data_IF_285000584198
#
_entry.id   IF_285000584198
#
_cell.length_a   1.000
_cell.length_b   1.000
_cell.length_c   1.000
_cell.angle_alpha   90.00
_cell.angle_beta   90.00
_cell.angle_gamma   90.00
#
_symmetry.space_group_name_H-M   'P 1'
#
loop_
_entity.id
_entity.type
_entity.pdbx_description
1 polymer ?
#
# COMPACT_ATOMS: atom_id res chain seq x y z
N UNK A 1 -50.45 -46.42 5.24
CA UNK A 1 -50.19 -45.71 3.90
C UNK A 1 -49.41 -44.04 4.49
N UNK A 2 -49.89 -43.16 5.22
CA UNK A 2 -49.19 -42.39 5.67
C UNK A 2 -47.88 -42.06 6.14
N UNK A 3 -47.91 -43.16 7.14
CA UNK A 3 -45.94 -43.23 7.80
C UNK A 3 -44.99 -43.84 6.67
N UNK A 4 -45.69 -44.53 5.68
CA UNK A 4 -44.37 -44.98 4.50
C UNK A 4 -44.00 -43.80 3.96
N UNK A 5 -45.08 -42.56 3.45
CA UNK A 5 -44.99 -41.77 2.64
C UNK A 5 -43.50 -40.41 3.41
N UNK A 6 -43.61 -40.51 4.84
CA UNK A 6 -43.04 -39.87 5.54
C UNK A 6 -41.60 -40.41 6.37
N UNK A 7 -41.39 -41.64 5.66
CA UNK A 7 -39.88 -42.20 5.54
C UNK A 7 -39.55 -41.83 4.81
N UNK A 8 -40.18 -41.79 3.55
CA UNK A 8 -39.66 -41.47 1.83
C UNK A 8 -38.89 -40.60 1.75
N UNK A 9 -39.30 -39.32 2.47
CA UNK A 9 -39.51 -37.91 2.29
C UNK A 9 -38.13 -37.82 3.32
N UNK A 10 -37.99 -38.43 4.35
CA UNK A 10 -36.58 -38.14 5.18
C UNK A 10 -35.16 -38.88 4.55
N UNK A 11 -35.51 -39.68 3.62
CA UNK A 11 -34.41 -40.69 3.24
C UNK A 11 -34.01 -39.59 1.91
N UNK A 12 -34.94 -39.09 1.23
CA UNK A 12 -34.52 -37.81 -0.17
C UNK A 12 -33.95 -36.84 0.40
N UNK A 13 -34.39 -35.83 1.70
CA UNK A 13 -33.48 -35.02 2.04
C UNK A 13 -32.12 -35.23 2.48
N UNK A 14 -31.50 -36.44 3.19
CA UNK A 14 -30.83 -36.85 3.64
C UNK A 14 -29.21 -37.39 2.47
N UNK A 15 -30.09 -37.78 1.05
CA UNK A 15 -28.94 -38.17 0.14
C UNK A 15 -28.50 -36.21 -1.10
N UNK A 16 -29.65 -35.44 -0.55
CA UNK A 16 -29.31 -34.13 -1.30
C UNK A 16 -28.28 -33.45 -0.76
N UNK A 17 -27.74 -33.69 0.53
CA UNK A 17 -26.26 -32.96 1.04
C UNK A 17 -25.28 -33.73 1.48
N UNK A 18 -25.46 -35.21 0.34
CA UNK A 18 -24.09 -36.01 0.24
C UNK A 18 -23.86 -35.98 -1.14
N UNK A 19 -23.13 -35.28 -1.99
CA UNK A 19 -22.16 -34.88 -3.04
C UNK A 19 -21.64 -33.51 -3.54
N UNK A 20 -21.82 -32.56 -2.72
CA UNK A 20 -20.95 -31.03 -3.51
C UNK A 20 -19.69 -31.68 -3.31
N UNK A 21 -19.13 -32.18 -4.61
CA UNK A 21 -17.37 -32.61 -5.09
C UNK A 21 -16.99 -31.27 -5.00
N UNK A 22 -15.77 -30.59 -4.49
CA UNK A 22 -15.57 -29.45 -4.10
C UNK A 22 -13.86 -29.75 -5.24
N UNK A 23 -14.23 -29.12 -6.29
CA UNK A 23 -13.08 -29.25 -7.56
C UNK A 23 -12.07 -28.11 -7.39
N UNK A 24 -11.16 -28.90 -7.67
CA UNK A 24 -10.06 -27.27 -7.98
C UNK A 24 -9.86 -26.71 -9.62
N UNK A 25 -10.07 -25.76 -9.67
CA UNK A 25 -10.40 -25.07 -10.81
C UNK A 25 -9.11 -24.50 -11.13
N UNK A 26 -8.56 -23.95 -12.52
CA UNK A 26 -7.41 -23.54 -12.50
C UNK A 26 -7.31 -22.12 -12.05
N UNK A 27 -5.88 -21.62 -11.53
CA UNK A 27 -5.96 -20.18 -11.16
C UNK A 27 -5.86 -19.20 -11.92
N UNK A 28 -6.38 -17.80 -12.12
CA UNK A 28 -6.13 -17.05 -12.63
C UNK A 28 -5.32 -15.68 -12.02
N UNK A 29 -4.90 -15.29 -13.12
CA UNK A 29 -4.53 -13.21 -12.19
C UNK A 29 -5.06 -12.87 -11.37
N UNK A 30 -6.79 -12.76 -11.70
CA UNK A 30 -7.49 -11.89 -10.18
C UNK A 30 -7.94 -12.61 -9.13
N UNK A 31 -7.42 -14.20 -9.17
CA UNK A 31 -7.30 -15.10 -8.14
C UNK A 31 -6.50 -14.66 -7.00
N UNK A 32 -5.49 -13.66 -7.81
CA UNK A 32 -4.24 -13.36 -6.58
C UNK A 32 -4.34 -12.24 -6.29
N UNK A 33 -4.97 -11.31 -6.94
CA UNK A 33 -5.00 -9.68 -6.72
C UNK A 33 -5.58 -9.87 -5.31
N UNK A 34 -6.91 -10.26 -4.80
CA UNK A 34 -7.24 -10.33 -3.27
C UNK A 34 -6.22 -10.88 -2.46
N UNK A 35 -5.45 -12.11 -2.82
CA UNK A 35 -4.81 -12.49 -1.95
C UNK A 35 -2.99 -11.68 -1.29
N UNK A 36 -3.14 -11.13 -2.47
CA UNK A 36 -2.11 -10.13 -2.70
C UNK A 36 -2.62 -8.84 -1.21
N UNK A 37 -3.65 -8.39 -1.96
CA UNK A 37 -4.60 -7.14 -0.94
C UNK A 37 -4.16 -7.58 0.27
N UNK A 38 -5.09 -8.69 0.77
CA UNK A 38 -4.91 -9.02 2.15
C UNK A 38 -3.45 -9.15 2.62
N UNK A 39 -2.77 -9.42 1.86
CA UNK A 39 -1.19 -9.84 2.54
C UNK A 39 -0.74 -8.08 2.55
N UNK A 40 -1.36 -7.14 1.75
CA UNK A 40 -1.11 -5.61 2.21
C UNK A 40 0.15 -5.39 1.08
N UNK A 41 0.05 -6.36 -0.32
CA UNK A 41 0.71 -5.86 -1.43
C UNK A 41 -0.21 -4.86 -2.36
N UNK A 42 0.38 -3.26 -2.85
CA UNK A 42 -0.65 -2.32 -3.11
C UNK A 42 0.20 -1.74 -4.10
N UNK A 43 -0.11 -1.81 -5.84
CA UNK A 43 1.16 -1.18 -6.27
C UNK A 43 -0.12 0.18 -6.85
N UNK A 44 0.21 0.93 -6.81
CA UNK A 44 -0.02 2.56 -7.50
C UNK A 44 0.53 2.66 -8.68
N UNK A 45 -0.41 2.81 -9.87
CA UNK A 45 0.27 3.05 -10.93
C UNK A 45 -0.08 4.79 -11.47
N UNK A 46 0.86 5.39 -11.88
CA UNK A 46 1.37 7.07 -12.22
C UNK A 46 1.09 7.20 -13.60
N UNK A 47 0.32 7.93 -14.10
CA UNK A 47 0.39 8.67 -15.58
C UNK A 47 1.76 10.00 -15.55
N UNK A 48 2.58 9.63 -16.55
CA UNK A 48 3.81 10.00 -16.28
C UNK A 48 4.34 10.73 -17.51
N UNK A 49 3.25 10.44 -18.61
CA UNK A 49 3.08 10.79 -19.97
C UNK A 49 3.95 12.76 -20.39
N UNK A 50 2.94 13.42 -19.23
CA UNK A 50 3.60 15.01 -19.61
C UNK A 50 4.71 15.12 -18.99
N UNK A 51 5.68 13.99 -18.43
CA UNK A 51 7.17 14.51 -18.12
C UNK A 51 8.35 13.68 -18.86
N UNK A 52 7.56 13.11 -19.78
CA UNK A 52 8.55 12.16 -20.62
C UNK A 52 9.30 12.81 -21.53
N UNK A 53 10.63 12.22 -21.02
CA UNK A 53 11.80 13.55 -21.81
C UNK A 53 12.71 13.79 -20.86
N UNK A 54 11.97 14.56 -19.69
CA UNK A 54 12.55 15.14 -18.99
C UNK A 54 13.57 14.47 -17.82
N UNK A 55 13.97 15.49 -17.55
CA UNK A 55 15.51 14.76 -16.13
C UNK A 55 14.98 14.48 -15.13
N UNK A 56 14.61 13.54 -14.32
CA UNK A 56 14.06 13.36 -12.97
C UNK A 56 14.86 13.31 -11.62
N UNK A 57 14.59 12.90 -10.56
CA UNK A 57 15.20 12.50 -9.37
C UNK A 57 13.95 11.91 -8.96
N UNK A 58 14.21 11.22 -8.01
CA UNK A 58 13.36 10.57 -6.94
C UNK A 58 13.92 10.61 -5.64
N UNK A 59 12.75 11.01 -4.68
CA UNK A 59 13.17 11.59 -3.55
C UNK A 59 12.19 10.72 -2.27
N UNK A 60 12.89 10.24 -1.40
CA UNK A 60 12.06 9.61 -0.09
C UNK A 60 11.83 10.19 0.90
N UNK A 61 11.37 11.28 1.61
CA UNK A 61 11.08 12.00 2.55
C UNK A 61 10.56 11.41 4.10
N UNK A 62 11.30 11.45 5.13
CA UNK A 62 11.12 11.16 6.30
C UNK A 62 10.35 11.88 7.58
N UNK A 63 9.43 11.13 7.81
CA UNK A 63 9.06 11.60 9.13
C UNK A 63 8.54 11.67 10.15
N UNK A 64 8.71 12.22 11.68
CA UNK A 64 8.71 11.56 12.55
C UNK A 64 8.02 12.26 13.48
N UNK A 65 6.26 12.56 14.13
CA UNK A 65 5.65 13.17 14.79
C UNK A 65 5.35 14.77 14.10
N UNK A 66 5.08 14.27 12.65
CA UNK A 66 4.56 14.99 11.45
C UNK A 66 6.06 16.07 11.13
N UNK A 67 7.39 16.04 11.66
CA UNK A 67 8.35 16.92 11.11
C UNK A 67 8.95 16.04 10.38
N UNK A 68 9.48 16.98 9.08
CA UNK A 68 10.66 15.93 8.59
C UNK A 68 12.06 15.80 9.15
N UNK A 69 12.35 14.33 9.12
CA UNK A 69 13.47 14.36 9.62
C UNK A 69 15.01 14.63 8.93
N UNK A 70 16.13 15.15 9.71
CA UNK A 70 16.88 15.51 9.25
C UNK A 70 17.80 14.60 8.03
N UNK A 71 18.26 15.46 6.98
CA UNK A 71 18.95 14.20 6.59
C UNK A 71 17.89 13.96 5.25
N UNK A 72 16.45 14.11 5.43
CA UNK A 72 15.33 14.06 4.65
C UNK A 72 14.91 14.69 3.82
N UNK A 73 15.02 15.19 2.49
CA UNK A 73 14.98 14.25 1.72
C UNK A 73 15.99 13.74 1.31
N UNK A 74 15.92 12.10 1.22
CA UNK A 74 17.22 11.35 0.60
C UNK A 74 16.81 10.94 -0.88
N UNK A 75 17.52 11.00 -2.00
CA UNK A 75 17.88 10.84 -3.66
C UNK A 75 17.77 9.19 -3.27
N UNK A 76 16.85 8.27 -4.00
CA UNK A 76 16.89 7.23 -4.34
C UNK A 76 18.46 6.67 -4.72
N UNK A 77 18.36 7.86 -5.99
CA UNK A 77 19.78 7.71 -7.00
C UNK A 77 20.48 9.13 -7.18
N UNK A 78 21.64 9.04 -6.57
CA UNK A 78 22.46 10.36 -6.82
C UNK A 78 22.76 11.09 -7.82
N UNK A 79 22.09 11.12 -9.17
CA UNK A 79 21.75 11.62 -10.29
C UNK A 79 20.60 11.68 -11.24
N UNK A 80 20.55 12.36 -11.42
CA UNK A 80 19.39 12.80 -12.72
C UNK A 80 19.03 12.01 -13.77
N UNK A 81 18.29 11.63 -13.97
CA UNK A 81 18.00 10.29 -15.51
C UNK A 81 17.30 11.43 -16.31
N UNK A 82 17.18 10.90 -17.38
CA UNK A 82 15.95 11.30 -18.17
C UNK A 82 15.21 9.91 -18.36
N UNK A 83 13.48 10.25 -18.77
CA UNK A 83 12.33 8.94 -18.81
C UNK A 83 11.79 8.82 -19.82
N UNK A 84 11.67 7.87 -20.35
CA UNK A 84 11.50 7.17 -21.88
C UNK A 84 9.85 6.79 -21.63
N UNK A 85 9.19 6.34 -20.97
CA UNK A 85 8.22 5.58 -20.34
C UNK A 85 6.86 6.55 -19.66
N UNK A 86 5.82 6.18 -20.27
CA UNK A 86 4.61 6.94 -19.78
C UNK A 86 4.34 6.82 -18.67
N UNK A 87 4.66 5.30 -17.80
CA UNK A 87 4.38 4.70 -16.58
C UNK A 87 5.21 4.76 -15.28
N UNK A 88 4.92 5.44 -14.50
CA UNK A 88 5.29 4.98 -12.81
C UNK A 88 4.92 3.81 -12.04
N UNK A 89 5.08 2.82 -12.16
CA UNK A 89 4.57 2.21 -10.69
C UNK A 89 5.24 2.15 -9.53
N UNK A 90 4.67 2.66 -8.58
CA UNK A 90 5.18 1.76 -6.86
C UNK A 90 4.41 1.43 -5.97
N UNK A 91 4.72 0.07 -5.85
CA UNK A 91 4.37 -0.74 -4.85
C UNK A 91 5.64 -0.42 -3.47
N UNK A 92 4.89 -1.69 -2.39
CA UNK A 92 5.63 -1.79 -1.10
C UNK A 92 5.59 -3.82 -1.03
N UNK A 93 6.52 -4.21 -0.91
CA UNK A 93 6.03 -5.46 0.24
C UNK A 93 6.52 -5.15 1.27
N UNK A 94 5.28 -5.52 2.07
CA UNK A 94 4.98 -5.19 3.66
C UNK A 94 5.79 -6.23 4.08
N UNK A 95 6.50 -6.21 5.15
CA UNK A 95 7.45 -7.52 6.33
C UNK A 95 6.58 -6.82 7.15
N UNK A 96 5.55 -8.23 7.97
CA UNK A 96 4.43 -8.05 8.98
C UNK A 96 5.03 -8.52 10.29
N UNK A 97 6.92 -8.61 10.01
CA UNK A 97 7.72 -9.18 11.41
C UNK A 97 8.85 -8.60 11.53
N UNK A 98 9.39 -8.00 10.11
CA UNK A 98 10.39 -7.04 9.97
C UNK A 98 10.19 -5.45 10.36
N UNK A 99 11.73 -5.25 10.73
CA UNK A 99 11.54 -3.38 10.67
C UNK A 99 12.11 -2.82 9.22
N UNK A 100 11.74 -3.89 8.48
CA UNK A 100 12.18 -3.18 7.08
C UNK A 100 11.18 -3.66 5.94
N UNK A 101 10.51 -2.67 5.30
CA UNK A 101 9.79 -2.37 4.04
C UNK A 101 11.14 -2.52 2.62
N UNK A 102 10.37 -3.22 1.88
CA UNK A 102 10.69 -3.03 0.86
C UNK A 102 10.07 -2.13 -0.27
N UNK A 103 10.50 -1.47 -0.75
CA UNK A 103 9.66 -0.53 -1.43
C UNK A 103 10.31 -0.71 -2.90
N UNK A 104 9.43 -1.02 -3.82
CA UNK A 104 9.69 -1.21 -5.54
C UNK A 104 8.90 -0.27 -6.43
N UNK A 105 10.12 0.18 -7.04
CA UNK A 105 9.94 1.09 -8.37
C UNK A 105 10.25 0.63 -9.62
N UNK A 106 9.14 0.69 -10.24
CA UNK A 106 9.45 0.22 -11.88
C UNK A 106 8.86 1.77 -12.66
N UNK A 107 9.53 2.69 -13.58
CA UNK A 107 9.54 3.39 -14.27
C UNK A 107 9.56 2.87 -16.17
N UNK A 108 8.72 2.49 -16.90
CA UNK A 108 8.21 2.06 -17.78
C UNK A 108 9.65 2.68 -18.77
N UNK A 109 10.47 1.66 -19.54
CA UNK A 109 11.71 1.69 -20.54
C UNK A 109 12.58 2.52 -19.60
N UNK A 110 12.52 2.70 -18.46
CA UNK A 110 13.81 3.96 -18.10
C UNK A 110 14.41 2.98 -16.78
N UNK A 111 13.64 2.45 -15.94
CA UNK A 111 14.47 1.72 -14.39
C UNK A 111 13.66 1.24 -13.63
N UNK A 112 13.93 0.10 -13.25
CA UNK A 112 13.76 -0.76 -12.17
C UNK A 112 14.49 -0.59 -11.25
N UNK A 113 14.14 -0.35 -9.43
CA UNK A 113 14.66 -0.36 -8.45
C UNK A 113 13.84 -1.07 -7.50
N UNK A 114 14.64 -1.47 -6.08
CA UNK A 114 14.38 -1.84 -5.30
C UNK A 114 15.07 -1.17 -3.89
N UNK A 115 14.54 -1.09 -2.93
CA UNK A 115 15.05 -0.09 -1.79
C UNK A 115 14.35 -0.65 -0.50
N UNK A 116 14.88 -0.30 0.64
CA UNK A 116 14.58 -0.98 2.05
C UNK A 116 14.26 0.77 2.55
N UNK A 117 13.27 0.56 3.32
CA UNK A 117 12.55 1.63 4.19
C UNK A 117 12.55 0.99 5.52
N UNK A 118 13.37 1.70 6.79
CA UNK A 118 13.69 1.74 8.32
C UNK A 118 12.10 1.79 8.77
N UNK A 119 11.32 0.62 9.60
CA UNK A 119 10.12 0.80 10.27
C UNK A 119 10.22 0.86 11.42
N UNK A 120 9.13 2.10 12.05
CA UNK A 120 9.44 2.42 13.09
C UNK A 120 8.05 1.12 14.29
N UNK A 121 8.60 0.52 14.97
CA UNK A 121 7.47 -0.49 15.81
C UNK A 121 6.57 0.65 16.09
N UNK A 122 5.66 -0.06 16.47
CA UNK A 122 3.99 0.75 17.50
C UNK A 122 3.97 -0.68 18.23
N UNK A 123 3.79 -0.23 19.20
CA UNK A 123 2.77 -0.99 20.67
C UNK A 123 1.66 -1.13 20.26
N UNK A 124 1.14 -3.23 19.98
CA UNK A 124 0.09 -3.20 19.46
C UNK A 124 -1.14 -3.95 21.16
N UNK A 125 -1.32 -2.77 21.80
CA UNK A 125 -1.73 -3.27 23.04
C UNK A 125 -3.03 -4.67 23.51
N UNK A 126 -3.65 -4.62 22.79
CA UNK A 126 -4.30 -5.77 22.50
C UNK A 126 -3.61 -6.92 22.16
N UNK A 127 -2.72 -7.32 21.97
CA UNK A 127 -1.69 -8.18 21.47
C UNK A 127 -0.53 -8.46 22.44
N UNK A 128 -0.50 -7.18 23.46
CA UNK A 128 1.25 -6.94 24.20
C UNK A 128 2.35 -7.17 23.45
N UNK A 129 2.64 -6.49 22.18
CA UNK A 129 3.79 -6.80 21.69
C UNK A 129 4.02 -5.56 20.56
N UNK A 130 5.39 -5.26 20.09
CA UNK A 130 5.55 -4.59 19.44
C UNK A 130 5.39 -4.79 17.77
N UNK A 131 4.73 -4.35 16.42
CA UNK A 131 4.57 -4.68 15.27
C UNK A 131 5.17 -3.45 14.23
N UNK A 132 5.81 -4.31 13.10
CA UNK A 132 5.67 -2.94 12.21
C UNK A 132 4.20 -3.21 11.25
N UNK A 133 3.72 -2.24 11.65
CA UNK A 133 2.32 -2.16 10.85
C UNK A 133 2.11 -0.63 10.28
N UNK A 134 2.29 -0.90 8.98
CA UNK A 134 2.11 0.21 7.82
C UNK A 134 1.27 -0.11 6.85
N UNK A 135 0.57 1.17 5.93
CA UNK A 135 0.14 1.35 4.93
C UNK A 135 0.29 2.46 3.66
N UNK A 136 0.54 1.99 2.44
CA UNK A 136 0.33 2.91 1.36
C UNK A 136 -0.52 3.43 0.91
N UNK A 137 -0.77 5.26 0.79
CA UNK A 137 -1.65 5.66 0.01
C UNK A 137 -1.22 6.31 -1.08
N UNK A 138 -2.24 6.84 -2.05
CA UNK A 138 -1.66 7.84 -3.51
C UNK A 138 -2.07 9.17 -2.40
N UNK A 139 -1.30 10.09 -3.11
CA UNK A 139 -1.38 11.48 -3.16
C UNK A 139 -2.71 12.15 -4.32
N UNK A 140 -3.91 12.65 -3.61
CA UNK A 140 -4.32 13.24 -4.57
C UNK A 140 -3.84 14.46 -5.54
N UNK A 141 -3.35 13.70 -6.86
CA UNK A 141 -2.19 14.73 -7.11
C UNK A 141 -3.17 16.07 -8.53
N UNK A 142 -3.30 17.00 -8.29
CA UNK A 142 -3.81 18.05 -9.33
C UNK A 142 -2.61 18.48 -9.80
N UNK A 143 -2.94 18.85 -11.85
CA UNK A 143 -2.31 19.08 -12.60
C UNK A 143 -2.78 20.50 -12.90
N UNK A 144 -1.44 21.32 -13.44
CA UNK A 144 -0.65 20.62 -13.83
C UNK A 144 0.66 20.54 -12.96
N UNK A 145 1.36 20.06 -12.96
CA UNK A 145 2.95 19.96 -12.10
C UNK A 145 3.74 20.72 -13.10
N UNK A 146 4.43 21.47 -11.54
CA UNK A 146 5.70 22.63 -11.45
C UNK A 146 6.42 21.68 -11.79
N UNK A 147 7.72 22.39 -12.51
CA UNK A 147 9.19 22.56 -12.93
C UNK A 147 10.12 22.33 -11.76
N UNK A 148 10.68 21.80 -11.53
CA UNK A 148 11.24 21.82 -9.87
C UNK A 148 10.88 21.74 -8.91
N UNK A 149 9.39 21.34 -8.89
CA UNK A 149 8.90 21.35 -7.37
C UNK A 149 8.58 20.05 -7.33
N UNK A 150 8.81 19.47 -5.89
CA UNK A 150 8.54 18.14 -5.27
C UNK A 150 7.05 17.37 -5.56
N UNK A 151 6.64 16.67 -6.47
CA UNK A 151 5.62 16.16 -6.81
C UNK A 151 5.47 14.78 -5.69
N UNK A 152 4.30 14.53 -4.34
CA UNK A 152 4.51 13.34 -3.78
C UNK A 152 3.61 12.64 -4.25
N UNK A 153 3.98 11.57 -4.50
CA UNK A 153 3.06 10.45 -5.36
C UNK A 153 2.34 9.20 -4.21
N UNK A 154 3.34 8.70 -3.27
CA UNK A 154 3.34 7.88 -2.54
C UNK A 154 3.28 8.20 -0.88
N UNK A 155 2.36 7.98 -0.02
CA UNK A 155 2.19 8.64 1.41
C UNK A 155 2.61 7.01 2.38
N UNK A 156 3.29 6.84 2.95
CA UNK A 156 3.74 5.33 3.52
C UNK A 156 3.90 5.21 5.44
N UNK A 157 2.94 5.14 5.44
CA UNK A 157 2.00 5.68 7.23
C UNK A 157 2.61 4.22 8.20
N UNK A 158 2.91 4.42 9.17
CA UNK A 158 2.71 3.44 10.66
C UNK A 158 0.89 3.56 10.74
N UNK A 159 0.64 3.09 11.37
CA UNK A 159 -0.88 3.03 11.97
C UNK A 159 -0.51 3.91 13.35
N UNK A 160 -1.74 4.03 14.26
CA UNK A 160 -1.21 4.56 15.61
C UNK A 160 -2.12 4.10 16.52
N UNK A 161 -1.49 4.62 17.80
CA UNK A 161 -3.37 3.68 19.04
C UNK A 161 -3.29 4.94 19.10
N UNK A 162 -5.21 4.86 19.08
CA UNK A 162 -6.21 5.63 19.76
C UNK A 162 -6.97 5.58 21.18
N UNK A 163 -5.65 6.58 21.91
CA UNK A 163 -5.77 5.99 23.62
C UNK A 163 -7.24 6.42 23.99
N UNK A 164 -8.23 6.86 23.31
CA UNK A 164 -9.53 7.17 23.58
C UNK A 164 -10.34 5.83 22.81
N UNK A 165 -9.69 5.69 22.12
CA UNK A 165 -11.11 4.57 21.54
C UNK A 165 -10.23 2.73 22.19
N UNK A 166 -8.95 3.14 22.35
CA UNK A 166 -8.29 1.94 22.90
C UNK A 166 -7.79 1.24 21.69
N UNK A 167 -7.86 1.50 20.79
CA UNK A 167 -7.28 1.06 19.47
C UNK A 167 -6.31 0.95 18.40
N UNK A 168 -5.60 -0.27 17.60
CA UNK A 168 -4.58 0.84 16.53
C UNK A 168 -5.55 1.12 15.55
N UNK A 169 -5.08 2.35 14.78
CA UNK A 169 -6.06 2.65 13.53
C UNK A 169 -4.77 2.99 12.49
N UNK A 170 -5.18 2.31 11.02
CA UNK A 170 -4.77 3.28 10.16
C UNK A 170 -5.95 3.35 9.12
N UNK A 171 -7.39 3.65 9.73
CA UNK A 171 -8.42 4.12 8.94
C UNK A 171 -8.27 5.52 9.03
N UNK A 172 -8.68 5.89 7.55
CA UNK A 172 -8.61 7.21 7.02
C UNK A 172 -8.75 7.14 5.92
N UNK A 173 -8.51 8.51 4.63
CA UNK A 173 -8.49 8.64 4.09
C UNK A 173 -7.95 8.08 2.74
N UNK A 174 -8.02 7.50 1.86
CA UNK A 174 -7.92 7.18 0.56
C UNK A 174 -6.58 7.47 -0.07
N UNK A 175 -6.56 8.38 0.10
CA UNK A 175 -6.12 9.98 -1.15
C UNK A 175 -5.42 10.62 -0.09
N UNK A 176 -4.44 11.09 -0.03
CA UNK A 176 -3.96 12.03 0.54
C UNK A 176 -3.86 13.51 0.03
N UNK A 177 -4.46 14.33 1.03
CA UNK A 177 -3.86 15.93 0.64
C UNK A 177 -2.15 15.95 0.74
N UNK A 178 -1.92 16.59 -0.72
CA UNK A 178 -0.77 17.00 -0.74
C UNK A 178 0.55 18.01 0.54
N UNK A 179 -1.09 19.02 1.18
CA UNK A 179 -0.61 19.94 2.07
C UNK A 179 -0.23 18.87 3.63
N UNK A 180 -0.43 17.66 3.39
CA UNK A 180 -1.19 17.06 4.41
C UNK A 180 -1.91 17.25 5.75
N UNK A 181 -2.85 17.59 5.49
CA UNK A 181 -3.92 18.24 5.86
C UNK A 181 -4.98 16.94 6.62
N UNK A 182 -4.54 15.44 5.66
CA UNK A 182 -5.54 14.13 6.04
C UNK A 182 -5.20 14.11 7.48
N UNK A 183 -6.72 13.10 8.25
CA UNK A 183 -6.84 13.04 9.24
C UNK A 183 -5.23 11.81 9.71
N UNK A 184 -5.09 10.93 8.98
CA UNK A 184 -4.03 10.18 8.78
C UNK A 184 -2.35 10.55 8.68
N UNK A 185 -2.32 11.40 8.13
CA UNK A 185 -1.27 12.49 8.04
C UNK A 185 -0.57 13.51 9.23
N UNK A 186 -1.26 13.54 9.98
CA UNK A 186 -1.84 14.02 11.11
C UNK A 186 -1.39 13.61 12.76
N UNK A 187 -2.14 12.27 12.61
CA UNK A 187 -2.00 11.04 13.26
C UNK A 187 -0.82 10.02 13.70
N UNK A 188 -0.23 9.64 12.39
CA UNK A 188 1.11 8.85 11.70
C UNK A 188 2.03 9.26 13.00
N UNK A 189 2.61 8.60 13.69
CA UNK A 189 3.60 8.96 14.63
C UNK A 189 5.14 8.81 13.13
N UNK A 190 4.86 7.64 12.46
CA UNK A 190 6.12 7.53 11.16
C UNK A 190 5.62 7.64 9.81
N UNK A 191 6.08 8.54 9.05
CA UNK A 191 5.91 7.97 7.49
C UNK A 191 7.32 8.45 6.61
N UNK A 192 6.84 7.95 5.61
CA UNK A 192 7.61 8.30 4.36
C UNK A 192 6.92 8.68 3.11
N UNK A 193 7.28 10.18 2.58
CA UNK A 193 6.71 10.56 1.60
C UNK A 193 7.78 10.01 0.29
N UNK A 194 7.59 9.12 -0.79
CA UNK A 194 8.14 8.81 -1.91
C UNK A 194 7.25 9.68 -3.07
N UNK A 195 8.20 10.58 -4.18
CA UNK A 195 7.84 11.35 -5.16
C UNK A 195 9.19 11.28 -5.84
N UNK A 196 8.29 12.65 -6.85
CA UNK A 196 9.77 13.13 -7.51
C UNK A 196 10.11 14.77 -8.10
N UNK A 197 10.81 14.66 -8.88
CA UNK A 197 10.53 16.50 -9.34
C UNK A 197 11.76 16.49 -10.56
N UNK A 198 11.07 16.85 -11.60
CA UNK A 198 11.65 16.96 -12.61
C UNK A 198 12.33 18.41 -13.52
N UNK A 199 13.24 18.19 -14.16
CA UNK A 199 13.93 19.51 -14.62
C UNK A 199 14.10 19.52 -16.07
#
# INVERSE_FOLDING_TARGET
MKRILSTMLFVLFALAGLAQEIKMNETTISDYLPLLKAKGYVPFSFDVSTIKGKDVTIHIREFVNGKEVEDSPRLLFPYRFPTNGDKLVIGFLPSETDSLAQYCLNWENTVSWTCSLKLCPIYWESEKKYVYSYVARPFELTSPFEKDTFIPLVFYSSHWYDAKEKVTRCCGENFINPDLSSNVALKSPHYYIIGIKFY
#
